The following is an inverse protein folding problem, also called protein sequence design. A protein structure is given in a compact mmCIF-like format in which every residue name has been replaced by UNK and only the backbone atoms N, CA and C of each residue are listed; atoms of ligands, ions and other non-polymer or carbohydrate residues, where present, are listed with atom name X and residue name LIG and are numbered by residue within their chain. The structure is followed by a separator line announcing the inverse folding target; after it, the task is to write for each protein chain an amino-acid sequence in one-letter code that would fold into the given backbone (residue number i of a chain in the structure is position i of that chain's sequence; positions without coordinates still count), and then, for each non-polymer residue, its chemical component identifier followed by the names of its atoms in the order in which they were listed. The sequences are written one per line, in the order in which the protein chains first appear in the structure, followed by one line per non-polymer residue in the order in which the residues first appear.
data_IF_822774223785
#
_entry.id   IF_822774223785
#
_cell.length_a   1.000
_cell.length_b   1.000
_cell.length_c   1.000
_cell.angle_alpha   90.00
_cell.angle_beta   90.00
_cell.angle_gamma   90.00
#
_symmetry.space_group_name_H-M   'P 1'
#
loop_
_entity.id
_entity.type
_entity.pdbx_description
1 polymer ?
#
# COMPACT_ATOMS: atom_id res chain seq x y z
N UNK A 1 -24.72 9.87 4.82
CA UNK A 1 -24.66 8.71 5.22
C UNK A 1 -23.73 8.10 4.32
N UNK A 2 -22.47 8.42 4.22
CA UNK A 2 -21.76 7.30 3.19
C UNK A 2 -21.01 6.45 3.95
N UNK A 3 -22.00 4.94 3.82
CA UNK A 3 -21.40 3.49 4.78
C UNK A 3 -20.01 3.36 3.70
N UNK A 4 -19.22 3.22 4.43
CA UNK A 4 -17.98 2.62 4.49
C UNK A 4 -17.37 0.86 4.13
N UNK A 5 -17.24 0.88 2.69
CA UNK A 5 -16.33 -0.65 2.49
C UNK A 5 -17.09 -1.77 3.02
N UNK A 6 -17.97 -2.88 1.75
CA UNK A 6 -18.24 -4.16 1.72
C UNK A 6 -18.03 -4.28 0.20
N UNK A 7 -17.08 -5.44 0.57
CA UNK A 7 -16.60 -6.11 -0.81
C UNK A 7 -16.95 -7.97 -1.16
N UNK A 8 -17.58 -8.27 -1.82
CA UNK A 8 -18.11 -9.71 -1.87
C UNK A 8 -18.32 -9.72 -3.57
N UNK A 9 -17.56 -10.64 -4.10
CA UNK A 9 -17.47 -11.29 -5.08
C UNK A 9 -17.47 -9.82 -6.80
N UNK A 10 -17.69 -10.31 -8.04
CA UNK A 10 -17.23 -9.84 -9.11
C UNK A 10 -18.65 -8.62 -9.17
N UNK A 11 -19.47 -8.99 -8.59
CA UNK A 11 -20.62 -7.67 -8.88
C UNK A 11 -20.72 -6.82 -8.25
N UNK A 12 -20.14 -6.49 -7.13
CA UNK A 12 -19.33 -5.12 -6.26
C UNK A 12 -18.77 -3.92 -7.15
N UNK A 13 -18.43 -4.41 -8.65
CA UNK A 13 -17.44 -3.92 -9.37
C UNK A 13 -18.65 -2.27 -9.63
N UNK A 14 -19.33 -2.42 -9.87
CA UNK A 14 -20.39 -0.98 -10.28
C UNK A 14 -20.46 -0.08 -9.28
N UNK A 15 -20.07 0.18 -8.18
CA UNK A 15 -20.30 0.85 -7.38
C UNK A 15 -18.65 1.33 -6.14
N UNK A 16 -18.19 1.82 -6.32
CA UNK A 16 -17.23 1.93 -5.59
C UNK A 16 -15.89 1.16 -5.16
N UNK A 17 -15.78 -0.07 -5.90
CA UNK A 17 -15.19 -0.94 -5.68
C UNK A 17 -13.47 -1.37 -6.56
N UNK A 18 -13.04 0.49 -7.00
CA UNK A 18 -11.54 0.64 -7.42
C UNK A 18 -10.66 0.37 -6.64
N UNK A 19 -9.23 0.15 -7.32
CA UNK A 19 -8.02 -0.17 -6.71
C UNK A 19 -7.95 0.88 -6.19
N UNK A 20 -8.21 1.91 -7.02
CA UNK A 20 -8.21 3.39 -5.86
C UNK A 20 -9.00 3.28 -4.39
N UNK A 21 -9.87 3.00 -4.34
CA UNK A 21 -10.66 2.79 -2.98
C UNK A 21 -10.22 2.06 -1.92
N UNK A 22 -9.44 0.53 -2.56
CA UNK A 22 -8.62 0.27 -1.86
C UNK A 22 -7.25 0.95 -1.14
N UNK A 23 -6.80 1.39 -1.90
CA UNK A 23 -5.28 2.13 -1.83
C UNK A 23 -5.84 3.27 -0.54
N UNK A 24 -7.19 4.37 -0.97
CA UNK A 24 -7.62 4.93 0.34
C UNK A 24 -7.94 4.50 1.62
N UNK A 25 -8.59 2.97 1.78
CA UNK A 25 -8.79 2.19 2.56
C UNK A 25 -7.36 1.83 3.26
N UNK A 26 -6.57 1.71 2.92
CA UNK A 26 -5.25 1.26 3.20
C UNK A 26 -4.27 2.24 3.90
N UNK A 27 -4.15 3.52 3.21
CA UNK A 27 -4.05 4.89 3.83
C UNK A 27 -4.33 5.15 4.75
N UNK A 28 -5.92 5.87 4.87
CA UNK A 28 -6.49 6.07 5.67
C UNK A 28 -6.62 5.30 7.46
N UNK A 29 -6.81 4.37 7.11
CA UNK A 29 -6.79 3.01 8.49
C UNK A 29 -5.02 2.82 8.73
N UNK A 30 -4.28 3.23 8.44
CA UNK A 30 -2.47 3.01 8.32
C UNK A 30 -2.32 1.65 8.61
N UNK A 31 -2.70 0.86 7.86
CA UNK A 31 -2.69 -0.63 7.41
C UNK A 31 -1.05 -1.24 6.49
N UNK A 32 -0.20 0.28 6.42
CA UNK A 32 1.62 -0.03 5.92
C UNK A 32 2.27 -0.05 7.55
N UNK A 33 2.46 -1.28 7.97
CA UNK A 33 3.50 -1.31 8.90
C UNK A 33 5.07 -1.18 7.86
N UNK A 34 6.55 -1.33 8.74
CA UNK A 34 7.21 -1.68 8.34
C UNK A 34 8.19 -2.32 9.67
N UNK A 35 8.27 -3.95 9.58
CA UNK A 35 9.34 -4.94 10.17
C UNK A 35 10.69 -4.54 9.89
N UNK A 36 11.08 -3.88 11.32
CA UNK A 36 12.67 -3.59 11.00
C UNK A 36 13.44 -4.95 10.71
N UNK A 37 13.14 -6.24 11.52
CA UNK A 37 14.09 -7.11 11.74
C UNK A 37 14.19 -8.20 10.61
N UNK A 38 12.78 -8.54 10.39
CA UNK A 38 12.72 -8.41 8.68
C UNK A 38 13.22 -8.02 7.14
N UNK A 39 13.29 -7.12 7.66
CA UNK A 39 13.20 -5.53 6.27
C UNK A 39 12.20 -6.05 5.43
N UNK A 40 11.34 -5.65 5.82
CA UNK A 40 10.04 -6.04 5.28
C UNK A 40 8.44 -5.04 5.39
N UNK A 41 8.37 -4.30 4.27
CA UNK A 41 6.76 -3.95 4.40
C UNK A 41 5.71 -4.75 4.64
N UNK A 42 4.44 -4.67 5.99
CA UNK A 42 3.62 -5.03 6.10
C UNK A 42 2.39 -4.85 5.91
N UNK A 43 1.62 -5.40 5.18
CA UNK A 43 0.10 -4.52 5.21
C UNK A 43 -0.71 -5.29 5.69
N UNK A 44 -1.35 -4.77 6.57
CA UNK A 44 -2.71 -5.41 7.49
C UNK A 44 -3.90 -5.38 7.01
N UNK A 45 -4.60 -6.37 7.45
CA UNK A 45 -6.02 -5.96 7.06
C UNK A 45 -6.59 -5.35 7.00
N UNK A 46 -7.93 -5.09 6.04
CA UNK A 46 -8.35 -3.59 5.94
C UNK A 46 -9.46 -4.41 7.11
N UNK A 47 -9.94 -3.36 8.00
CA UNK A 47 -11.14 -3.01 8.79
C UNK A 47 -12.24 -2.83 8.61
N UNK A 48 -13.77 -3.70 8.46
CA UNK A 48 -14.89 -3.15 7.99
C UNK A 48 -15.56 -2.52 9.00
N UNK A 49 -16.71 -1.84 8.89
CA UNK A 49 -17.45 -0.77 9.80
C UNK A 49 -18.05 -1.59 10.87
N UNK A 50 -18.38 -3.45 10.84
CA UNK A 50 -18.82 -3.88 11.28
C UNK A 50 -17.67 -4.80 12.46
N UNK A 51 -16.43 -3.79 12.57
CA UNK A 51 -14.98 -4.27 13.34
C UNK A 51 -14.52 -5.39 13.20
N UNK A 52 -15.19 -6.02 11.59
CA UNK A 52 -14.58 -7.75 11.41
C UNK A 52 -13.28 -6.98 10.17
N UNK A 53 -12.23 -7.94 9.93
CA UNK A 53 -11.04 -7.43 8.74
C UNK A 53 -12.14 -8.02 7.79
N UNK A 54 -11.88 -7.21 6.05
CA UNK A 54 -12.34 -7.25 5.02
C UNK A 54 -11.57 -8.84 4.64
N UNK A 55 -10.28 -8.74 5.01
CA UNK A 55 -9.88 -10.30 4.57
C UNK A 55 -8.86 -10.42 5.99
N UNK A 56 -8.53 -11.77 6.23
CA UNK A 56 -7.68 -12.45 7.45
C UNK A 56 -6.54 -12.05 6.73
N UNK A 57 -5.72 -11.89 6.05
CA UNK A 57 -4.18 -11.87 5.56
C UNK A 57 -3.81 -10.90 5.54
N UNK A 58 -2.44 -10.66 5.93
CA UNK A 58 -1.24 -10.01 6.37
C UNK A 58 -0.81 -10.09 4.87
N UNK A 59 -0.56 -9.26 4.45
CA UNK A 59 0.83 -9.02 2.87
C UNK A 59 1.85 -8.61 3.57
N UNK A 60 2.82 -9.50 2.44
CA UNK A 60 4.35 -8.83 2.45
C UNK A 60 4.49 -8.04 1.70
N UNK A 61 5.27 -6.96 1.70
CA UNK A 61 5.73 -6.71 1.15
C UNK A 61 7.18 -5.87 0.85
N UNK A 62 8.08 -6.43 -0.36
CA UNK A 62 9.90 -6.58 -0.08
C UNK A 62 10.40 -6.17 -1.51
N UNK A 63 11.40 -4.96 -1.04
CA UNK A 63 12.19 -4.63 -2.25
C UNK A 63 13.11 -5.45 -2.77
N UNK A 64 13.07 -5.44 -4.37
CA UNK A 64 14.19 -6.08 -5.32
C UNK A 64 14.94 -5.24 -5.69
N UNK A 65 15.72 -5.37 -6.22
CA UNK A 65 17.18 -4.46 -6.66
C UNK A 65 16.32 -4.13 -8.96
N UNK A 66 15.92 -5.73 -9.04
CA UNK A 66 15.07 -5.55 -10.72
C UNK A 66 13.69 -6.02 -10.62
N UNK A 67 13.40 -5.71 -9.67
CA UNK A 67 11.61 -6.05 -10.13
C UNK A 67 11.00 -4.61 -9.40
N UNK A 68 12.15 -3.99 -7.96
CA UNK A 68 11.09 -3.06 -7.76
C UNK A 68 10.29 -3.35 -6.58
N UNK A 69 9.45 -3.69 -6.35
CA UNK A 69 8.47 -4.30 -5.04
C UNK A 69 8.10 -5.78 -5.45
N UNK A 70 7.82 -6.31 -4.30
CA UNK A 70 7.08 -7.54 -4.84
C UNK A 70 5.64 -7.70 -3.58
N UNK A 71 4.83 -8.13 -3.48
CA UNK A 71 3.90 -8.91 -2.90
C UNK A 71 3.20 -10.01 -2.65
N UNK A 72 2.77 -10.60 -1.55
CA UNK A 72 2.61 -12.21 -1.53
C UNK A 72 1.49 -11.89 -1.92
N UNK A 73 0.08 -11.04 -1.99
CA UNK A 73 -0.86 -11.11 -2.59
C UNK A 73 -1.00 -12.06 -3.72
N UNK A 74 -2.25 -13.02 -3.68
CA UNK A 74 -2.44 -13.25 -5.13
C UNK A 74 -2.69 -12.68 -6.28
N UNK A 75 -3.13 -11.45 -6.09
CA UNK A 75 -3.02 -10.69 -7.46
C UNK A 75 -1.79 -9.82 -7.48
N UNK A 76 -0.70 -10.01 -7.22
CA UNK A 76 0.57 -9.48 -7.69
C UNK A 76 1.15 -10.72 -8.02
N UNK A 77 0.83 -12.25 -7.07
CA UNK A 77 1.89 -13.24 -7.97
C UNK A 77 1.09 -13.69 -9.21
N UNK A 78 0.11 -13.40 -9.40
CA UNK A 78 -1.04 -13.73 -11.03
C UNK A 78 -0.21 -12.66 -11.60
N UNK A 79 0.01 -11.74 -11.64
CA UNK A 79 0.14 -10.75 -12.51
C UNK A 79 1.87 -10.87 -12.91
N UNK A 80 2.71 -10.94 -12.16
CA UNK A 80 4.18 -11.28 -11.95
C UNK A 80 3.94 -12.61 -12.90
N UNK A 81 3.51 -13.80 -12.61
CA UNK A 81 3.59 -14.99 -13.84
C UNK A 81 3.39 -14.65 -15.12
N UNK A 82 2.35 -13.63 -15.41
CA UNK A 82 2.31 -13.24 -16.22
C UNK A 82 2.91 -12.63 -17.44
N UNK A 83 3.59 -11.85 -16.70
CA UNK A 83 5.11 -10.53 -16.90
C UNK A 83 6.40 -11.47 -17.32
N UNK A 84 6.48 -12.70 -16.51
CA UNK A 84 7.83 -13.77 -16.80
C UNK A 84 7.38 -14.53 -17.93
N UNK A 85 6.10 -14.53 -18.30
CA UNK A 85 5.58 -15.43 -19.62
C UNK A 85 6.15 -14.37 -21.05
N UNK A 86 5.90 -13.36 -20.41
CA UNK A 86 5.72 -11.95 -21.89
C UNK A 86 5.49 -10.56 -21.24
N UNK A 87 6.44 -10.23 -20.99
CA UNK A 87 7.04 -8.69 -20.33
C UNK A 87 6.65 -7.71 -21.31
N UNK A 88 6.09 -7.56 -22.53
CA UNK A 88 6.26 -6.82 -23.51
C UNK A 88 4.30 -6.62 -23.45
N UNK A 89 3.92 -7.60 -23.07
CA UNK A 89 2.44 -7.68 -23.12
C UNK A 89 2.25 -6.87 -21.86
N UNK A 90 2.87 -7.75 -20.74
CA UNK A 90 2.66 -7.58 -19.52
C UNK A 90 3.37 -6.29 -18.65
N UNK A 91 3.92 -4.96 -19.17
CA UNK A 91 4.99 -4.09 -18.69
C UNK A 91 5.05 -4.20 -16.91
N UNK A 92 3.98 -4.17 -16.38
CA UNK A 92 3.20 -3.50 -15.23
C UNK A 92 3.28 -5.06 -14.09
N UNK A 93 4.14 -5.51 -12.93
CA UNK A 93 3.60 -6.02 -12.09
C UNK A 93 3.46 -4.88 -10.94
N UNK A 94 1.74 -5.07 -10.55
CA UNK A 94 1.12 -3.99 -9.26
C UNK A 94 -0.07 -4.47 -8.82
N UNK A 95 -0.18 -4.32 -7.76
CA UNK A 95 -1.49 -4.80 -6.86
C UNK A 95 -1.63 -3.00 -5.83
N UNK A 96 -2.74 -2.85 -5.57
CA UNK A 96 -3.12 -2.19 -4.74
C UNK A 96 -2.03 -2.10 -3.05
N UNK A 97 -1.68 -3.18 -2.64
CA UNK A 97 -0.83 -2.98 -1.34
C UNK A 97 1.05 -1.97 -2.00
N UNK A 98 1.09 -2.30 -2.90
CA UNK A 98 2.42 -2.08 -3.75
C UNK A 98 2.06 -0.36 -3.75
N UNK A 99 1.09 -0.46 -4.88
CA UNK A 99 0.81 1.26 -4.43
C UNK A 99 0.42 1.82 -3.66
N UNK A 100 -0.41 2.01 -2.50
CA UNK A 100 -0.89 2.08 -1.19
C UNK A 100 0.86 2.11 -0.44
N UNK A 101 1.80 1.19 -0.82
CA UNK A 101 2.89 1.41 -0.23
C UNK A 101 3.68 2.47 -0.68
N UNK A 102 4.10 2.56 -1.95
CA UNK A 102 4.03 4.08 -2.44
C UNK A 102 3.88 5.36 -2.52
N UNK A 103 2.59 5.68 -2.07
CA UNK A 103 1.84 6.26 -0.81
C UNK A 103 2.42 6.80 -0.17
N UNK A 104 2.73 5.94 0.98
CA UNK A 104 2.98 5.94 2.28
C UNK A 104 4.37 6.16 2.30
N UNK A 105 5.29 5.30 1.53
CA UNK A 105 6.97 5.79 1.65
C UNK A 105 7.27 7.42 1.13
N UNK A 106 6.04 7.50 0.02
CA UNK A 106 6.27 9.43 -0.69
C UNK A 106 6.03 10.18 0.56
N UNK A 107 4.93 10.23 1.65
CA UNK A 107 3.95 10.95 2.41
C UNK A 107 5.03 10.97 3.33
N UNK A 108 5.57 9.81 4.17
CA UNK A 108 6.63 9.76 5.26
C UNK A 108 8.33 10.66 4.73
N UNK A 109 8.45 10.26 3.38
CA UNK A 109 9.42 11.57 3.09
C UNK A 109 8.86 13.07 3.08
N UNK A 110 7.96 12.99 2.50
CA UNK A 110 7.44 14.54 2.54
C UNK A 110 7.61 15.09 4.05
N UNK A 111 6.79 14.71 5.58
CA UNK A 111 6.95 14.97 6.30
C UNK A 111 8.10 14.83 7.35
N UNK A 112 9.41 14.07 6.69
CA UNK A 112 10.95 13.73 7.21
C UNK A 112 11.37 15.54 6.40
N UNK A 113 11.06 16.05 5.37
CA UNK A 113 11.94 16.95 4.83
C UNK A 113 10.84 18.32 5.77
N UNK A 114 9.55 18.59 5.78
CA UNK A 114 9.34 19.17 6.91
C UNK A 114 10.09 19.32 8.49
N UNK A 115 10.12 18.22 8.48
CA UNK A 115 10.31 18.13 9.98
C UNK A 115 12.05 18.72 10.15
N UNK A 116 12.72 18.59 9.25
CA UNK A 116 14.29 18.78 8.66
C UNK A 116 14.19 20.41 8.65
N UNK A 117 13.33 20.96 7.91
CA UNK A 117 13.02 22.29 7.58
C UNK A 117 12.86 22.98 8.92
N UNK A 118 11.99 22.60 9.74
CA UNK A 118 12.15 22.86 11.23
C UNK A 118 13.04 23.10 11.77
N UNK A 119 13.60 22.26 12.02
CA UNK A 119 14.48 22.04 13.03
C UNK A 119 15.39 23.03 12.88
N UNK A 120 16.03 22.93 11.06
CA UNK A 120 16.92 23.87 10.66
C UNK A 120 16.54 25.36 11.08
N UNK A 121 15.52 25.82 11.10
CA UNK A 121 15.13 27.05 11.39
C UNK A 121 14.78 27.57 12.60
N UNK A 122 14.39 26.02 13.33
CA UNK A 122 14.65 26.74 15.12
C UNK A 122 15.47 26.80 15.44
N UNK A 123 17.16 25.96 14.85
CA UNK A 123 18.56 26.24 15.83
C UNK A 123 18.85 27.58 14.42
N UNK A 124 18.58 27.97 13.50
CA UNK A 124 18.99 29.54 13.03
C UNK A 124 18.34 30.41 14.21
N UNK A 125 17.29 30.62 14.62
CA UNK A 125 16.71 31.54 15.16
C UNK A 125 16.94 31.35 16.79
N UNK A 126 17.28 30.79 17.58
CA UNK A 126 17.68 30.02 18.40
C UNK A 126 18.94 30.78 19.11
N UNK A 127 19.91 31.30 18.51
CA UNK A 127 20.92 32.20 18.08
C UNK A 127 20.84 33.31 18.27
#
# INVERSE_FOLDING_TARGET
MENGIIFYSAHARALCGSTEGKIKAILAQGCIEYDKERKVFLCKPIMQPNGKPYNKTQYEMQRHKILGWSCSCQGWQSKHKKHLEDPIKYPSVGCSHVAALWEHIKRQHIVKRENNVTQALMTMFME
#
